data_IF_360624309597
#
_entry.id   IF_360624309597
#
_cell.length_a   1.000
_cell.length_b   1.000
_cell.length_c   1.000
_cell.angle_alpha   90.00
_cell.angle_beta   90.00
_cell.angle_gamma   90.00
#
_symmetry.space_group_name_H-M   'P 1'
#
loop_
_entity.id
_entity.type
_entity.pdbx_description
1 polymer ?
#
# COMPACT_ATOMS: atom_id res chain seq x y z
N UNK A 1 -2.39 -23.64 5.77
CA UNK A 1 -2.38 -22.44 6.46
C UNK A 1 -4.20 -21.48 6.50
N UNK A 2 -4.52 -21.38 7.93
CA UNK A 2 -5.62 -20.29 7.20
C UNK A 2 -5.18 -19.19 7.27
N UNK A 3 -5.55 -18.55 5.98
CA UNK A 3 -5.09 -17.26 5.76
C UNK A 3 -6.48 -16.15 6.35
N UNK A 4 -6.18 -15.20 6.39
CA UNK A 4 -6.85 -13.87 7.31
C UNK A 4 -6.21 -12.84 6.37
N UNK A 5 -7.49 -11.45 6.70
CA UNK A 5 -6.99 -9.98 6.08
C UNK A 5 -7.10 -9.06 7.76
N UNK A 6 -6.37 -7.87 7.91
CA UNK A 6 -6.87 -6.83 8.84
C UNK A 6 -7.13 -5.89 8.39
N UNK A 7 -8.28 -4.92 8.86
CA UNK A 7 -8.36 -3.70 8.46
C UNK A 7 -7.07 -3.14 8.84
N UNK A 8 -6.13 -1.79 8.60
CA UNK A 8 -5.02 -1.17 9.14
C UNK A 8 -5.07 -0.94 10.70
N UNK A 9 -6.56 -0.45 11.04
CA UNK A 9 -6.78 -0.31 12.54
C UNK A 9 -6.46 -1.36 13.37
N UNK A 10 -7.04 -2.04 13.32
CA UNK A 10 -6.73 -3.80 13.35
C UNK A 10 -5.60 -4.05 13.57
N UNK A 11 -4.63 -4.05 12.70
CA UNK A 11 -3.45 -4.52 12.44
C UNK A 11 -2.83 -3.75 13.50
N UNK A 12 -2.58 -2.52 13.32
CA UNK A 12 -2.12 -1.64 14.37
C UNK A 12 -2.41 -2.28 16.17
N UNK A 13 -3.34 -2.52 16.00
CA UNK A 13 -3.71 -3.07 17.49
C UNK A 13 -3.24 -4.38 17.93
N UNK A 14 -2.81 -5.25 16.17
CA UNK A 14 -2.71 -6.67 16.75
C UNK A 14 -1.52 -7.02 17.57
N UNK A 15 -1.05 -8.57 17.51
CA UNK A 15 0.17 -8.62 17.73
C UNK A 15 1.53 -8.55 17.20
N UNK A 16 1.20 -8.37 15.39
CA UNK A 16 2.35 -7.69 14.73
C UNK A 16 2.80 -6.86 14.65
N UNK A 17 4.34 -6.74 15.23
CA UNK A 17 5.04 -5.42 15.50
C UNK A 17 5.29 -4.82 14.05
N UNK A 18 4.29 -4.20 13.51
CA UNK A 18 4.98 -3.17 12.20
C UNK A 18 6.16 -2.78 12.30
N UNK A 19 6.80 -2.11 13.19
CA UNK A 19 7.64 -1.32 13.02
C UNK A 19 9.18 -2.37 13.57
N UNK A 20 9.19 -3.79 13.27
CA UNK A 20 9.79 -4.95 13.07
C UNK A 20 9.91 -5.69 11.58
N UNK A 21 8.90 -4.59 10.42
CA UNK A 21 8.83 -5.32 9.44
C UNK A 21 10.28 -4.90 8.19
N UNK A 22 10.20 -5.72 7.51
CA UNK A 22 11.10 -5.70 6.30
C UNK A 22 10.74 -5.03 5.33
N UNK A 23 11.42 -4.34 4.30
CA UNK A 23 11.11 -3.89 2.97
C UNK A 23 11.31 -5.01 2.04
N UNK A 24 10.02 -5.01 1.15
CA UNK A 24 10.51 -5.53 -0.32
C UNK A 24 11.16 -4.47 -1.33
N UNK A 25 11.94 -4.68 -1.67
CA UNK A 25 12.36 -3.43 -3.05
C UNK A 25 11.97 -3.17 -3.64
N UNK A 26 11.15 -4.81 -4.66
CA UNK A 26 10.95 -4.92 -6.01
C UNK A 26 9.01 -4.37 -5.53
N UNK A 27 8.20 -5.42 -4.73
CA UNK A 27 7.05 -4.81 -4.81
C UNK A 27 6.78 -3.19 -4.11
N UNK A 28 7.93 -2.64 -3.67
CA UNK A 28 8.26 -1.54 -2.65
C UNK A 28 6.44 -2.13 -1.84
N UNK A 29 6.43 -2.60 -1.00
CA UNK A 29 5.25 -2.98 -0.15
C UNK A 29 6.59 -3.83 1.37
N UNK A 30 5.77 -3.42 2.59
CA UNK A 30 6.59 -3.79 3.68
C UNK A 30 5.79 -5.29 4.04
N UNK A 31 6.77 -6.23 4.66
CA UNK A 31 6.22 -7.76 5.41
C UNK A 31 7.02 -7.93 6.35
N UNK A 32 6.23 -9.18 7.21
CA UNK A 32 6.76 -9.51 8.29
C UNK A 32 6.84 -11.48 8.30
N UNK A 33 7.81 -11.14 8.71
CA UNK A 33 7.64 -12.96 8.59
C UNK A 33 8.29 -13.92 9.66
N UNK A 34 7.05 -14.42 10.35
CA UNK A 34 7.92 -15.33 11.16
C UNK A 34 7.82 -17.01 11.36
N UNK A 35 9.48 -17.30 11.43
CA UNK A 35 9.50 -18.38 10.85
C UNK A 35 9.13 -19.68 11.89
N UNK A 36 9.05 -19.28 13.22
CA UNK A 36 8.47 -19.67 14.65
C UNK A 36 7.00 -20.39 14.04
N UNK A 37 6.11 -19.34 13.81
CA UNK A 37 4.73 -19.63 13.85
C UNK A 37 4.56 -19.92 12.47
N UNK A 38 5.66 -19.92 11.51
CA UNK A 38 5.44 -20.45 9.81
C UNK A 38 4.44 -19.61 9.09
N UNK A 39 4.18 -17.66 9.74
CA UNK A 39 3.39 -17.19 9.09
C UNK A 39 4.31 -15.88 8.63
N UNK A 40 2.93 -14.99 7.81
CA UNK A 40 3.75 -14.38 7.16
C UNK A 40 2.71 -12.90 6.87
N UNK A 41 3.17 -11.92 6.76
CA UNK A 41 2.01 -10.74 6.96
C UNK A 41 2.59 -9.43 5.66
N UNK A 42 2.07 -9.33 4.80
CA UNK A 42 2.06 -8.28 3.97
C UNK A 42 1.09 -7.13 3.95
N UNK A 43 1.36 -6.05 3.86
CA UNK A 43 0.38 -5.12 3.96
C UNK A 43 1.28 -3.83 3.80
N UNK A 44 0.03 -2.54 3.68
CA UNK A 44 0.13 -1.65 3.04
C UNK A 44 1.00 -0.09 4.05
N UNK A 45 1.34 0.53 4.18
CA UNK A 45 1.78 1.83 5.41
C UNK A 45 2.03 3.00 4.31
N UNK A 46 2.40 4.36 4.57
CA UNK A 46 2.15 5.33 4.27
C UNK A 46 3.78 5.41 3.47
N UNK A 47 4.61 4.69 3.32
CA UNK A 47 5.82 4.39 2.62
C UNK A 47 5.32 3.70 0.82
N UNK A 48 4.78 2.19 1.31
CA UNK A 48 4.22 1.66 -0.05
C UNK A 48 2.82 2.77 -0.25
N UNK A 49 2.13 3.77 0.02
CA UNK A 49 1.03 4.51 -0.82
C UNK A 49 1.47 5.62 -1.60
N UNK A 50 2.77 6.29 -0.96
CA UNK A 50 3.62 7.11 -1.65
C UNK A 50 3.89 6.77 -2.46
N UNK A 51 4.71 5.83 -2.48
CA UNK A 51 5.37 4.62 -4.01
C UNK A 51 4.62 4.45 -4.77
N UNK A 52 3.44 4.19 -4.51
CA UNK A 52 2.06 3.87 -5.67
C UNK A 52 1.60 4.99 -5.98
N UNK A 53 1.72 6.12 -5.53
CA UNK A 53 0.91 7.62 -6.14
C UNK A 53 2.10 7.95 -6.99
N UNK A 54 3.50 7.74 -6.68
CA UNK A 54 4.51 8.35 -7.48
C UNK A 54 4.48 7.07 -8.98
N UNK A 55 4.43 5.93 -8.63
CA UNK A 55 3.90 5.14 -9.36
C UNK A 55 3.32 5.58 -10.90
N UNK A 56 2.29 5.50 -10.23
CA UNK A 56 0.50 5.84 -11.05
C UNK A 56 0.84 7.47 -11.62
N UNK A 57 1.15 8.21 -11.13
CA UNK A 57 1.47 9.40 -11.79
C UNK A 57 2.56 9.40 -12.86
N UNK A 58 3.95 8.91 -12.50
CA UNK A 58 4.76 8.97 -13.18
C UNK A 58 4.43 8.12 -14.74
N UNK A 59 3.72 6.75 -14.68
CA UNK A 59 3.17 5.77 -15.39
C UNK A 59 1.84 6.36 -16.27
N UNK A 60 1.20 7.62 -15.81
CA UNK A 60 0.01 8.11 -16.35
C UNK A 60 -1.10 7.44 -16.31
N UNK A 61 -0.73 6.89 -15.34
CA UNK A 61 -2.06 5.69 -14.81
C UNK A 61 -3.53 6.51 -14.09
N UNK A 62 -4.64 6.22 -14.95
CA UNK A 62 -5.27 6.87 -14.63
C UNK A 62 -6.12 7.12 -13.17
N UNK A 63 -5.53 6.62 -11.91
CA UNK A 63 -5.42 6.90 -10.75
C UNK A 63 -5.47 5.39 -9.99
N UNK A 64 -5.71 5.57 -8.47
CA UNK A 64 -5.70 4.02 -7.97
C UNK A 64 -6.98 4.09 -7.16
N UNK A 65 -7.38 2.60 -7.41
CA UNK A 65 -8.25 2.26 -6.51
C UNK A 65 -8.13 1.51 -4.78
N UNK A 66 -9.13 1.58 -4.23
CA UNK A 66 -8.58 1.11 -2.75
C UNK A 66 -10.13 0.17 -2.59
N UNK A 67 -9.78 -0.60 -2.21
CA UNK A 67 -10.81 -1.90 -1.18
C UNK A 67 -9.95 -2.30 0.28
N UNK A 68 -10.59 -1.60 1.28
CA UNK A 68 -12.05 -1.13 1.27
C UNK A 68 -11.78 0.35 2.21
N UNK A 69 -12.17 1.12 1.33
CA UNK A 69 -12.63 2.37 2.36
C UNK A 69 -12.71 2.32 3.89
N UNK A 70 -13.45 1.48 4.71
CA UNK A 70 -14.14 1.14 5.71
C UNK A 70 -13.39 0.44 6.67
N UNK A 71 -11.58 0.31 6.08
CA UNK A 71 -10.77 -0.43 5.97
C UNK A 71 -9.21 -0.12 6.65
N UNK A 72 -9.74 1.27 6.84
CA UNK A 72 -8.42 2.75 7.62
C UNK A 72 -8.80 2.88 8.91
N UNK A 73 -8.08 3.08 9.74
CA UNK A 73 -8.26 4.11 11.02
C UNK A 73 -8.92 4.97 11.00
N UNK A 74 -9.56 5.59 12.89
CA UNK A 74 -10.33 6.56 12.71
C UNK A 74 -9.51 8.04 12.44
N UNK A 75 -8.42 8.08 12.05
CA UNK A 75 -7.48 9.34 11.49
C UNK A 75 -7.28 9.16 10.03
N UNK A 76 -7.94 8.57 9.53
CA UNK A 76 -8.12 8.39 8.01
C UNK A 76 -6.64 8.33 7.31
N UNK A 77 -5.55 7.67 8.48
CA UNK A 77 -4.07 7.53 7.59
C UNK A 77 -3.84 7.12 6.50
N UNK A 78 -4.05 6.26 6.16
CA UNK A 78 -4.10 6.08 4.60
C UNK A 78 -4.95 6.63 3.78
N UNK A 79 -5.86 6.73 4.04
CA UNK A 79 -7.34 7.66 2.92
C UNK A 79 -6.51 8.94 2.58
N UNK A 80 -6.22 9.55 3.89
CA UNK A 80 -5.77 11.04 3.69
C UNK A 80 -3.87 10.85 2.92
N UNK A 81 -3.66 10.01 2.88
CA UNK A 81 -2.60 9.79 2.22
C UNK A 81 -3.10 9.40 0.74
N UNK A 82 -3.59 8.81 -0.03
CA UNK A 82 -3.81 8.69 -0.83
C UNK A 82 -4.63 10.06 -1.74
N UNK A 83 -5.14 10.80 -0.73
CA UNK A 83 -6.16 12.02 -1.03
C UNK A 83 -4.65 13.07 -1.08
N UNK A 84 -4.26 13.35 -0.77
CA UNK A 84 -3.07 14.61 -0.39
C UNK A 84 -1.78 14.07 -2.29
N UNK A 85 -1.88 12.92 -2.44
CA UNK A 85 -1.28 12.62 -4.21
C UNK A 85 -1.77 13.57 -5.26
N UNK A 86 -0.78 14.04 -5.66
CA UNK A 86 -1.32 14.39 -6.75
C UNK A 86 -1.92 13.79 -7.68
N UNK A 87 -2.33 13.30 -8.31
CA UNK A 87 -2.42 11.88 -9.38
C UNK A 87 -3.07 13.01 -10.26
N UNK A 88 -3.18 13.84 -10.47
CA UNK A 88 -3.66 14.61 -11.27
C UNK A 88 -3.01 15.49 -12.22
N UNK A 89 -1.48 15.62 -11.83
CA UNK A 89 -0.60 15.73 -12.48
C UNK A 89 0.44 15.03 -13.58
N UNK A 90 -0.28 14.30 -14.32
CA UNK A 90 0.34 13.50 -15.18
C UNK A 90 -0.14 14.36 -16.42
N UNK A 91 0.54 14.10 -17.32
CA UNK A 91 0.36 15.01 -18.95
C UNK A 91 -0.85 14.68 -19.65
N UNK A 92 -1.29 15.95 -20.23
CA UNK A 92 -2.46 15.41 -20.78
C UNK A 92 -2.66 14.40 -21.67
N UNK A 93 -1.76 14.02 -22.13
CA UNK A 93 -1.78 12.76 -22.63
C UNK A 93 -1.86 11.21 -22.51
N UNK A 94 -3.53 10.48 -23.60
CA UNK A 94 -4.10 9.61 -22.89
C UNK A 94 -3.68 8.52 -22.82
N UNK A 95 -1.95 8.36 -23.57
CA UNK A 95 -1.35 7.28 -23.43
C UNK A 95 -0.38 6.75 -22.26
N UNK A 96 -0.72 5.70 -21.70
CA UNK A 96 -0.33 4.94 -20.39
C UNK A 96 1.62 5.08 -20.62
N UNK A 97 2.00 5.77 -19.84
CA UNK A 97 3.63 5.17 -19.90
C UNK A 97 4.19 3.80 -19.26
N UNK A 98 4.21 3.10 -20.07
CA UNK A 98 4.24 1.74 -19.40
C UNK A 98 4.57 0.39 -20.72
N UNK A 99 5.93 0.25 -20.57
CA UNK A 99 6.75 -0.91 -21.54
C UNK A 99 6.26 -2.31 -21.10
N UNK A 100 5.63 -2.65 -21.70
CA UNK A 100 5.54 -4.45 -21.85
C UNK A 100 7.11 -5.25 -22.03
N UNK A 101 7.79 -5.69 -21.46
CA UNK A 101 8.40 -6.50 -21.92
C UNK A 101 8.17 -8.09 -21.86
#
# INVERSE_FOLDING_TARGET
>A
MNGGAFSWEALQKSKWNIEDSSWNYDSKTPYIWNPCDNSYLAFESVRSLKAKIKYATSKNIGGLAVFRFDSDDDKNTMLNTLSSGDLCSGDDNTSVKYECD
#
